data_IF_930326306845
#
_entry.id   IF_930326306845
#
_cell.length_a   1.000
_cell.length_b   1.000
_cell.length_c   1.000
_cell.angle_alpha   90.00
_cell.angle_beta   90.00
_cell.angle_gamma   90.00
#
_symmetry.space_group_name_H-M   'P 1'
#
loop_
_entity.id
_entity.type
_entity.pdbx_description
1 polymer ?
#
# COMPACT_ATOMS: atom_id res chain seq x y z
N UNK A 1 -27.47 8.73 6.86
CA UNK A 1 -27.44 9.47 5.49
C UNK A 1 -25.88 9.17 5.33
N UNK A 2 -25.70 8.37 4.23
CA UNK A 2 -24.84 7.42 3.26
C UNK A 2 -24.01 9.25 3.24
N UNK A 3 -22.32 8.87 3.74
CA UNK A 3 -21.45 9.73 3.86
C UNK A 3 -21.51 10.67 1.71
N UNK A 4 -21.51 9.62 1.20
CA UNK A 4 -21.68 10.32 -0.56
C UNK A 4 -22.37 11.64 -0.54
N UNK A 5 -23.92 11.23 0.27
CA UNK A 5 -24.61 12.71 -0.02
C UNK A 5 -24.42 13.64 0.57
N UNK A 6 -23.40 14.00 1.98
CA UNK A 6 -22.75 14.94 2.68
C UNK A 6 -21.91 15.64 1.51
N UNK A 7 -20.51 14.44 0.92
CA UNK A 7 -19.74 14.69 0.15
C UNK A 7 -20.94 15.11 -0.74
N UNK A 8 -21.17 14.82 -1.64
CA UNK A 8 -21.62 15.62 -2.89
C UNK A 8 -22.67 16.82 -2.48
N UNK A 9 -23.21 17.06 -1.81
CA UNK A 9 -24.06 18.48 -1.62
C UNK A 9 -23.06 19.41 -1.08
N UNK A 10 -21.71 19.27 -0.15
CA UNK A 10 -20.52 20.00 0.16
C UNK A 10 -19.98 20.67 -1.23
N UNK A 11 -19.65 19.36 -2.09
CA UNK A 11 -19.20 19.55 -3.64
C UNK A 11 -19.92 20.44 -4.01
N UNK A 12 -21.38 20.43 -4.08
CA UNK A 12 -22.19 21.32 -5.15
C UNK A 12 -22.16 22.58 -4.58
N UNK A 13 -22.26 23.27 -2.78
CA UNK A 13 -22.01 24.29 -2.77
C UNK A 13 -21.16 25.18 -2.57
N UNK A 14 -19.66 24.39 -2.66
CA UNK A 14 -18.42 24.80 -3.03
C UNK A 14 -18.30 25.43 -4.35
N UNK A 15 -18.86 24.93 -5.24
CA UNK A 15 -18.84 24.56 -6.56
C UNK A 15 -19.77 26.44 -7.04
N UNK A 16 -20.73 26.58 -6.22
CA UNK A 16 -21.70 27.22 -6.37
C UNK A 16 -20.90 28.69 -5.68
N UNK A 17 -20.64 28.74 -4.43
CA UNK A 17 -19.71 29.39 -3.52
C UNK A 17 -18.79 30.11 -4.89
N UNK A 18 -17.72 29.35 -5.39
CA UNK A 18 -16.50 29.50 -6.09
C UNK A 18 -17.02 30.09 -7.61
N UNK A 19 -18.37 29.48 -8.20
CA UNK A 19 -19.13 30.70 -9.14
C UNK A 19 -19.49 31.86 -8.67
N UNK A 20 -20.00 31.83 -7.38
CA UNK A 20 -20.11 33.29 -7.11
C UNK A 20 -19.18 34.04 -6.75
N UNK A 21 -18.35 33.69 -6.58
CA UNK A 21 -16.85 34.53 -6.43
C UNK A 21 -16.09 34.87 -8.19
N UNK A 22 -16.52 34.16 -8.35
CA UNK A 22 -15.14 34.19 -10.00
C UNK A 22 -16.71 35.13 -10.64
N UNK A 23 -17.73 35.22 -10.40
CA UNK A 23 -18.93 35.89 -10.81
C UNK A 23 -18.72 37.17 -10.19
N UNK A 24 -18.44 37.99 -9.24
CA UNK A 24 -18.80 38.96 -8.38
C UNK A 24 -18.11 40.25 -9.20
N UNK A 25 -16.74 40.08 -9.66
CA UNK A 25 -16.30 41.00 -10.43
C UNK A 25 -16.86 41.18 -11.85
N UNK A 26 -17.40 40.12 -12.14
CA UNK A 26 -17.95 40.28 -13.91
C UNK A 26 -19.64 40.79 -13.92
N UNK A 27 -20.14 40.61 -12.49
CA UNK A 27 -21.54 41.33 -12.19
C UNK A 27 -21.70 43.03 -11.79
N UNK A 28 -20.23 43.71 -11.31
CA UNK A 28 -19.99 44.80 -10.86
C UNK A 28 -19.87 45.26 -12.50
N UNK A 29 -21.26 45.92 -13.07
CA UNK A 29 -20.87 46.85 -14.32
C UNK A 29 -20.19 47.77 -14.01
N UNK A 30 -18.69 48.01 -14.74
CA UNK A 30 -17.89 49.22 -14.45
C UNK A 30 -19.07 50.34 -15.76
N UNK A 31 -19.79 51.10 -14.90
CA UNK A 31 -20.50 52.18 -15.28
C UNK A 31 -19.21 53.15 -15.76
N UNK A 32 -18.27 53.38 -14.89
CA UNK A 32 -16.80 54.01 -15.63
C UNK A 32 -16.71 53.95 -16.65
N UNK A 33 -16.22 52.52 -17.34
CA UNK A 33 -15.84 52.24 -18.32
C UNK A 33 -16.89 53.52 -19.61
N UNK A 34 -18.16 53.11 -19.63
CA UNK A 34 -18.75 53.89 -20.66
C UNK A 34 -18.52 55.25 -20.77
N UNK A 35 -18.31 55.72 -19.30
CA UNK A 35 -18.84 57.17 -19.36
C UNK A 35 -17.14 57.56 -19.40
N UNK A 36 -15.85 56.96 -19.67
CA UNK A 36 -15.26 57.81 -19.89
C UNK A 36 -14.50 57.72 -21.54
N UNK A 37 -15.41 57.07 -22.16
CA UNK A 37 -15.69 56.91 -23.57
C UNK A 37 -16.40 58.13 -24.19
N UNK A 38 -17.51 58.54 -23.96
CA UNK A 38 -18.30 59.68 -24.26
C UNK A 38 -17.64 60.92 -23.71
N UNK A 39 -16.73 61.07 -22.57
CA UNK A 39 -16.34 62.00 -22.00
C UNK A 39 -14.99 62.42 -23.55
N UNK A 40 -14.33 61.38 -23.48
CA UNK A 40 -13.27 61.68 -24.61
C UNK A 40 -13.76 61.85 -25.83
N UNK A 41 -15.23 61.50 -26.20
CA UNK A 41 -15.68 61.53 -27.38
C UNK A 41 -15.94 63.28 -27.78
N UNK A 42 -16.56 63.50 -26.46
CA UNK A 42 -17.03 64.96 -26.34
C UNK A 42 -15.51 65.84 -26.49
N UNK A 43 -14.93 65.47 -25.75
CA UNK A 43 -13.51 66.60 -26.06
C UNK A 43 -13.11 65.94 -27.33
N UNK A 44 -13.15 65.44 -28.05
CA UNK A 44 -12.35 65.24 -29.56
C UNK A 44 -12.97 66.23 -30.48
N UNK A 45 -14.33 66.15 -30.03
CA UNK A 45 -15.79 66.89 -31.21
C UNK A 45 -15.19 68.51 -30.60
N UNK A 46 -15.49 68.70 -29.59
CA UNK A 46 -14.83 70.10 -28.89
C UNK A 46 -13.43 70.57 -29.20
N UNK A 47 -12.66 69.84 -29.27
CA UNK A 47 -11.03 70.17 -30.08
C UNK A 47 -11.70 70.87 -31.68
N UNK A 48 -12.35 69.52 -32.71
CA UNK A 48 -12.37 70.11 -33.83
C UNK A 48 -13.71 71.61 -33.81
N UNK A 49 -14.50 71.94 -33.23
CA UNK A 49 -15.23 72.91 -33.36
C UNK A 49 -14.12 74.17 -32.72
N UNK A 50 -13.20 74.01 -31.72
CA UNK A 50 -12.53 74.99 -31.79
C UNK A 50 -11.51 75.32 -32.66
N UNK A 51 -11.44 73.95 -33.30
CA UNK A 51 -10.08 74.41 -34.49
C UNK A 51 -11.13 75.31 -35.89
N UNK A 52 -12.04 75.08 -36.01
CA UNK A 52 -13.26 75.85 -36.89
C UNK A 52 -13.03 77.13 -36.69
N UNK A 53 -13.51 77.72 -34.80
CA UNK A 53 -13.74 78.97 -34.48
C UNK A 53 -12.20 79.71 -34.58
N UNK A 54 -11.22 78.96 -34.61
CA UNK A 54 -9.64 79.95 -34.65
C UNK A 54 -9.64 80.23 -36.09
N UNK A 55 -10.04 79.66 -37.56
CA UNK A 55 -10.08 79.13 -38.56
C UNK A 55 -10.90 80.57 -38.95
N UNK A 56 -11.90 80.62 -38.42
CA UNK A 56 -13.18 81.87 -38.58
C UNK A 56 -12.35 82.79 -38.52
N UNK A 57 -12.25 83.14 -37.48
CA UNK A 57 -11.48 84.46 -36.84
C UNK A 57 -10.09 84.87 -37.58
N UNK A 58 -9.13 83.79 -37.95
CA UNK A 58 -8.14 83.92 -38.84
C UNK A 58 -8.50 84.96 -39.99
N UNK A 59 -9.67 84.11 -40.72
CA UNK A 59 -9.92 84.48 -42.15
C UNK A 59 -10.79 86.53 -41.56
N UNK A 60 -10.91 86.75 -40.78
CA UNK A 60 -11.67 88.02 -40.17
C UNK A 60 -12.89 87.86 -40.84
N UNK A 61 -13.33 86.61 -40.51
CA UNK A 61 -15.22 86.42 -40.80
C UNK A 61 -16.05 86.79 -39.33
N UNK A 62 -14.87 87.28 -37.67
CA UNK A 62 -15.14 87.35 -36.98
C UNK A 62 -14.34 88.40 -35.98
N UNK A 63 -15.13 88.75 -34.76
CA UNK A 63 -14.41 90.05 -34.35
C UNK A 63 -13.59 89.04 -33.04
N UNK A 64 -13.00 89.75 -32.23
CA UNK A 64 -11.75 89.19 -31.42
C UNK A 64 -13.32 88.93 -29.87
N UNK A 65 -13.99 90.05 -29.88
CA UNK A 65 -14.92 89.85 -28.70
C UNK A 65 -15.71 89.06 -29.02
N UNK A 66 -15.86 88.64 -30.64
CA UNK A 66 -17.10 87.85 -30.38
C UNK A 66 -16.37 85.76 -30.13
N UNK A 67 -15.51 85.88 -30.56
CA UNK A 67 -13.98 84.72 -30.94
C UNK A 67 -14.43 84.19 -29.32
N UNK A 68 -14.02 85.28 -28.18
CA UNK A 68 -13.98 84.82 -26.57
C UNK A 68 -15.19 84.48 -26.18
N UNK A 69 -16.20 85.01 -26.80
CA UNK A 69 -17.77 84.95 -26.33
C UNK A 69 -18.21 83.28 -26.55
N UNK A 70 -17.91 83.22 -27.62
CA UNK A 70 -18.31 81.82 -28.17
C UNK A 70 -17.00 80.70 -27.95
N UNK A 71 -15.67 81.01 -27.97
CA UNK A 71 -15.07 80.15 -27.02
C UNK A 71 -15.22 79.61 -25.90
N UNK A 72 -15.82 80.70 -24.87
CA UNK A 72 -16.13 80.79 -23.75
C UNK A 72 -17.37 79.92 -22.88
N UNK A 73 -18.32 80.09 -24.24
CA UNK A 73 -19.51 79.18 -24.36
C UNK A 73 -19.47 77.88 -24.53
N UNK A 74 -18.67 77.09 -25.48
CA UNK A 74 -17.95 76.15 -25.88
C UNK A 74 -17.27 75.34 -24.52
N UNK A 75 -16.60 75.97 -24.04
CA UNK A 75 -15.66 75.98 -22.63
C UNK A 75 -16.72 75.38 -21.87
N UNK A 76 -17.84 76.16 -21.32
CA UNK A 76 -19.26 75.84 -20.44
C UNK A 76 -20.04 74.69 -21.24
N UNK A 77 -19.75 74.45 -21.87
CA UNK A 77 -20.72 73.03 -22.55
C UNK A 77 -20.01 71.90 -21.93
N UNK A 78 -18.78 72.16 -22.33
CA UNK A 78 -17.65 71.03 -21.79
C UNK A 78 -17.98 70.90 -20.62
N UNK A 79 -17.68 71.93 -19.94
CA UNK A 79 -17.52 71.58 -18.72
C UNK A 79 -18.98 70.55 -17.86
N UNK A 80 -19.89 71.46 -18.64
CA UNK A 80 -21.39 71.09 -18.08
C UNK A 80 -21.73 69.48 -18.68
N UNK A 81 -20.91 68.89 -19.92
CA UNK A 81 -20.87 68.32 -19.80
C UNK A 81 -20.11 66.98 -19.16
N UNK A 82 -19.29 67.32 -18.70
CA UNK A 82 -18.40 66.95 -18.16
C UNK A 82 -18.69 66.45 -16.30
N UNK A 83 -19.63 67.17 -15.85
CA UNK A 83 -20.19 67.41 -14.63
C UNK A 83 -21.39 66.37 -14.47
N UNK A 84 -22.28 66.79 -15.78
CA UNK A 84 -23.36 65.98 -16.07
C UNK A 84 -23.15 64.55 -16.42
N UNK A 85 -23.18 63.07 -16.00
CA UNK A 85 -22.51 62.29 -16.29
C UNK A 85 -23.94 61.54 -17.43
N UNK A 86 -24.61 62.52 -18.04
CA UNK A 86 -25.74 61.98 -19.18
C UNK A 86 -26.26 62.98 -19.70
N UNK A 87 -25.66 64.23 -20.31
CA UNK A 87 -26.41 64.97 -21.44
C UNK A 87 -26.02 65.85 -22.16
N UNK A 88 -25.86 65.26 -23.32
CA UNK A 88 -25.42 65.84 -24.80
C UNK A 88 -27.13 64.97 -25.30
N UNK A 89 -28.01 65.60 -25.19
CA UNK A 89 -29.04 65.01 -25.36
C UNK A 89 -29.08 65.79 -26.70
N UNK A 90 -28.92 65.13 -28.40
CA UNK A 90 -29.28 65.67 -29.19
C UNK A 90 -30.42 66.47 -29.04
N UNK A 91 -30.90 67.16 -29.38
CA UNK A 91 -32.01 67.81 -29.83
C UNK A 91 -32.88 67.31 -30.90
N UNK A 92 -33.65 66.40 -30.88
CA UNK A 92 -34.01 66.05 -32.55
C UNK A 92 -34.72 67.05 -33.39
N UNK A 93 -34.12 68.07 -33.61
CA UNK A 93 -34.66 68.95 -35.06
C UNK A 93 -33.22 69.05 -35.70
N UNK A 94 -32.32 68.66 -35.81
CA UNK A 94 -30.97 69.09 -36.69
C UNK A 94 -30.64 67.69 -37.41
N UNK A 95 -32.12 67.92 -38.27
CA UNK A 95 -31.77 66.13 -39.33
C UNK A 95 -31.16 66.36 -40.45
N UNK A 96 -30.57 67.50 -40.71
CA UNK A 96 -30.33 67.98 -41.98
C UNK A 96 -29.05 68.07 -42.85
N UNK A 97 -27.98 67.75 -42.05
CA UNK A 97 -26.92 68.55 -42.56
C UNK A 97 -25.70 67.03 -41.99
N UNK A 98 -26.05 66.26 -41.81
CA UNK A 98 -24.86 65.28 -41.15
C UNK A 98 -24.83 63.80 -41.79
N UNK A 99 -25.14 63.79 -43.49
CA UNK A 99 -25.40 62.83 -44.11
C UNK A 99 -23.87 62.34 -45.37
N UNK A 100 -22.74 63.31 -43.94
CA UNK A 100 -21.74 63.05 -45.05
C UNK A 100 -20.38 62.18 -44.73
N UNK A 101 -20.49 61.79 -43.37
CA UNK A 101 -19.39 60.74 -43.10
C UNK A 101 -19.47 59.00 -42.83
N UNK A 102 -19.75 58.39 -43.57
CA UNK A 102 -20.20 57.29 -43.69
C UNK A 102 -19.35 56.03 -42.78
N UNK A 103 -17.92 56.55 -42.32
CA UNK A 103 -16.98 55.43 -42.18
C UNK A 103 -17.94 55.35 -40.43
N UNK A 104 -17.84 56.12 -39.24
CA UNK A 104 -18.09 56.16 -37.98
C UNK A 104 -19.44 55.32 -38.03
N UNK A 105 -20.46 55.08 -38.27
CA UNK A 105 -21.62 54.61 -37.80
C UNK A 105 -21.22 52.98 -38.33
N UNK A 106 -20.77 51.97 -39.08
CA UNK A 106 -20.42 50.77 -39.10
C UNK A 106 -19.58 50.25 -38.28
N UNK A 107 -18.48 50.98 -37.80
CA UNK A 107 -17.77 50.67 -37.15
C UNK A 107 -18.60 50.48 -35.33
N UNK A 108 -19.38 51.93 -35.34
CA UNK A 108 -20.04 52.18 -34.08
C UNK A 108 -21.41 50.53 -33.81
N UNK A 109 -21.66 49.93 -35.46
CA UNK A 109 -22.41 48.98 -34.94
C UNK A 109 -22.05 47.72 -35.15
N UNK A 110 -21.04 47.71 -35.52
CA UNK A 110 -19.84 46.22 -35.14
C UNK A 110 -19.38 46.14 -33.96
N UNK A 111 -18.98 47.42 -32.92
CA UNK A 111 -18.26 47.02 -31.89
C UNK A 111 -19.70 46.54 -30.98
N UNK A 112 -20.58 47.14 -31.06
CA UNK A 112 -22.40 47.34 -30.04
C UNK A 112 -22.68 46.19 -30.41
N UNK A 113 -22.45 44.89 -32.14
CA UNK A 113 -22.98 43.68 -31.63
C UNK A 113 -22.03 42.54 -31.16
N UNK A 114 -21.03 43.16 -31.43
CA UNK A 114 -19.97 41.75 -30.56
C UNK A 114 -19.88 42.32 -28.93
N UNK A 115 -20.37 43.33 -28.66
CA UNK A 115 -20.26 43.73 -27.04
C UNK A 115 -21.65 43.18 -26.86
N UNK A 116 -22.71 43.05 -27.26
CA UNK A 116 -24.28 42.88 -26.23
C UNK A 116 -24.01 40.84 -26.43
N UNK A 117 -23.57 40.43 -27.58
CA UNK A 117 -22.84 38.81 -27.32
C UNK A 117 -22.22 38.41 -25.96
N UNK A 118 -21.52 39.28 -25.64
CA UNK A 118 -20.54 38.93 -24.17
C UNK A 118 -21.75 39.60 -22.95
N UNK A 119 -22.30 40.78 -22.91
CA UNK A 119 -23.24 40.75 -21.91
C UNK A 119 -24.79 39.78 -21.78
N UNK A 120 -25.62 39.55 -22.22
CA UNK A 120 -26.32 39.11 -22.38
C UNK A 120 -26.87 38.09 -21.19
N UNK A 121 -27.85 38.56 -20.36
CA UNK A 121 -28.30 38.19 -18.84
C UNK A 121 -28.26 36.45 -19.33
N UNK A 122 -28.88 36.22 -20.01
CA UNK A 122 -29.05 34.88 -20.86
C UNK A 122 -28.18 33.83 -20.69
N UNK A 123 -27.04 34.42 -21.69
CA UNK A 123 -25.52 33.41 -22.10
C UNK A 123 -25.13 33.22 -20.48
N UNK A 124 -24.82 34.48 -19.48
CA UNK A 124 -24.41 33.95 -18.23
C UNK A 124 -25.18 33.14 -17.67
N UNK A 125 -26.39 32.94 -17.34
CA UNK A 125 -27.52 32.32 -17.05
C UNK A 125 -26.87 30.42 -17.47
N UNK A 126 -27.08 30.72 -18.63
CA UNK A 126 -26.56 29.26 -19.69
C UNK A 126 -25.02 28.54 -18.82
N UNK A 127 -24.06 29.29 -18.73
CA UNK A 127 -22.75 29.41 -18.43
C UNK A 127 -22.96 28.65 -16.80
N UNK A 128 -24.18 29.43 -16.30
CA UNK A 128 -23.46 28.98 -14.21
C UNK A 128 -24.73 27.75 -14.50
N UNK A 129 -25.50 27.10 -15.08
CA UNK A 129 -26.00 26.01 -15.31
C UNK A 129 -25.38 24.96 -16.02
N UNK A 130 -24.83 25.15 -16.79
CA UNK A 130 -24.00 23.83 -17.76
C UNK A 130 -22.76 23.95 -17.42
N UNK A 131 -22.18 24.68 -16.70
CA UNK A 131 -20.35 24.44 -15.89
C UNK A 131 -20.84 23.40 -15.37
N UNK A 132 -21.81 23.13 -14.03
CA UNK A 132 -22.19 22.19 -12.84
C UNK A 132 -22.44 20.97 -13.50
N UNK A 133 -23.10 21.54 -14.27
CA UNK A 133 -23.93 20.31 -15.27
C UNK A 133 -22.80 19.17 -16.00
N UNK A 134 -22.09 19.96 -16.66
CA UNK A 134 -20.85 19.55 -17.02
C UNK A 134 -20.09 18.64 -16.21
N UNK A 135 -19.71 19.16 -14.69
CA UNK A 135 -18.98 18.74 -14.62
C UNK A 135 -19.22 17.68 -13.84
N UNK A 136 -20.68 17.38 -13.03
CA UNK A 136 -21.04 16.20 -12.81
C UNK A 136 -21.30 15.12 -13.86
N UNK A 137 -21.74 15.62 -14.94
CA UNK A 137 -21.20 14.64 -16.41
C UNK A 137 -19.79 14.28 -16.55
N UNK A 138 -19.11 14.92 -16.51
CA UNK A 138 -17.41 14.84 -15.97
C UNK A 138 -17.22 13.89 -15.37
N UNK A 139 -17.77 14.04 -14.02
CA UNK A 139 -17.24 13.25 -13.07
C UNK A 139 -18.25 11.56 -13.14
N UNK A 140 -18.89 11.74 -13.71
CA UNK A 140 -19.77 10.70 -13.82
C UNK A 140 -19.24 9.42 -15.23
N UNK A 141 -18.65 10.46 -16.04
CA UNK A 141 -18.37 9.81 -17.12
C UNK A 141 -16.32 9.32 -17.28
N UNK A 142 -15.93 10.20 -16.11
CA UNK A 142 -14.61 9.77 -16.00
C UNK A 142 -13.84 8.66 -14.74
N UNK A 143 -14.95 8.54 -13.74
CA UNK A 143 -15.31 7.22 -13.20
C UNK A 143 -15.45 6.11 -13.23
N UNK A 144 -14.59 5.32 -13.43
CA UNK A 144 -14.84 3.61 -12.94
C UNK A 144 -15.40 2.99 -12.15
N UNK A 145 -16.59 2.94 -11.93
CA UNK A 145 -17.30 2.48 -11.13
C UNK A 145 -17.69 1.06 -11.46
N UNK A 146 -17.52 0.70 -12.26
CA UNK A 146 -17.46 -0.93 -12.13
C UNK A 146 -17.56 -1.96 -10.74
N UNK A 147 -16.56 -1.53 -9.91
CA UNK A 147 -16.20 -2.54 -9.22
C UNK A 147 -17.55 -1.97 -7.91
N UNK A 148 -17.60 -0.44 -7.52
CA UNK A 148 -18.78 -0.41 -6.47
C UNK A 148 -19.83 -0.65 -7.19
N UNK A 149 -20.66 -1.01 -8.60
CA UNK A 149 -21.43 -1.14 -8.72
C UNK A 149 -21.78 -2.82 -8.68
N UNK A 150 -20.86 -3.67 -8.94
CA UNK A 150 -20.27 -4.91 -9.32
C UNK A 150 -20.71 -5.65 -7.54
N UNK A 151 -19.93 -4.59 -6.82
CA UNK A 151 -20.30 -4.87 -5.42
C UNK A 151 -21.74 -4.84 -4.90
N UNK A 152 -22.34 -3.94 -5.19
CA UNK A 152 -24.03 -3.59 -4.58
C UNK A 152 -24.72 -4.40 -5.27
N UNK A 153 -24.58 -5.15 -6.91
CA UNK A 153 -25.37 -5.85 -7.11
C UNK A 153 -24.77 -7.02 -6.81
N UNK A 154 -24.19 -7.55 -5.81
CA UNK A 154 -23.52 -9.13 -5.65
C UNK A 154 -24.40 -8.64 -4.08
N UNK A 155 -23.69 -7.49 -3.18
CA UNK A 155 -25.28 -7.26 -2.23
C UNK A 155 -26.49 -7.64 -2.17
N UNK A 156 -26.91 -7.05 -3.56
CA UNK A 156 -28.85 -7.50 -3.44
C UNK A 156 -28.67 -9.09 -3.56
N UNK A 157 -27.85 -9.29 -4.85
CA UNK A 157 -28.22 -11.14 -4.73
C UNK A 157 -27.88 -12.01 -3.96
N UNK A 158 -26.73 -11.78 -3.42
CA UNK A 158 -26.20 -13.01 -2.65
C UNK A 158 -26.03 -12.72 -0.99
N UNK A 159 -26.83 -11.41 -0.30
CA UNK A 159 -26.39 -11.11 0.91
C UNK A 159 -27.34 -11.55 1.75
N UNK A 160 -27.97 -12.14 1.43
CA UNK A 160 -29.10 -12.88 2.37
C UNK A 160 -28.30 -14.42 2.25
N UNK A 161 -27.67 -14.75 1.50
CA UNK A 161 -26.86 -16.14 1.45
C UNK A 161 -25.95 -15.89 2.58
N UNK A 162 -25.12 -14.80 2.46
CA UNK A 162 -23.48 -14.60 2.95
C UNK A 162 -24.49 -14.38 4.54
N UNK A 163 -25.71 -13.83 4.57
CA UNK A 163 -25.95 -13.61 6.26
C UNK A 163 -26.31 -14.90 6.66
N UNK A 164 -26.88 -15.69 5.83
CA UNK A 164 -27.73 -17.31 6.26
C UNK A 164 -26.03 -18.14 6.29
N UNK A 165 -25.20 -18.06 5.76
CA UNK A 165 -23.99 -18.80 5.89
C UNK A 165 -22.98 -18.40 7.40
N UNK A 166 -22.92 -16.82 7.33
CA UNK A 166 -22.59 -16.89 8.99
C UNK A 166 -23.31 -16.80 9.92
N UNK A 167 -24.61 -17.03 9.49
CA UNK A 167 -25.05 -17.28 10.90
C UNK A 167 -25.01 -18.89 11.28
N UNK A 168 -25.02 -19.84 10.52
CA UNK A 168 -25.01 -20.98 10.32
C UNK A 168 -26.58 -21.48 10.12
N UNK A 169 -27.07 -20.96 9.21
CA UNK A 169 -28.41 -21.25 9.12
C UNK A 169 -28.36 -22.51 7.65
N UNK A 170 -27.28 -22.22 6.82
CA UNK A 170 -26.82 -23.12 5.69
C UNK A 170 -25.13 -23.33 6.07
N UNK A 171 -24.73 -24.50 5.61
CA UNK A 171 -23.56 -25.21 5.69
C UNK A 171 -22.36 -24.63 4.58
N UNK A 172 -23.51 -24.64 3.25
CA UNK A 172 -22.57 -24.51 1.92
C UNK A 172 -23.67 -23.48 1.22
N UNK A 173 -23.01 -22.57 0.47
CA UNK A 173 -23.81 -21.45 -0.57
C UNK A 173 -24.49 -22.37 -1.85
N UNK A 174 -25.84 -22.36 -1.97
CA UNK A 174 -26.82 -22.64 -3.17
C UNK A 174 -25.64 -22.71 -4.09
N UNK A 175 -25.49 -23.30 -5.37
CA UNK A 175 -25.19 -23.57 -7.02
C UNK A 175 -25.35 -22.13 -7.03
N UNK A 176 -26.25 -21.48 -7.42
CA UNK A 176 -26.51 -20.03 -8.16
C UNK A 176 -25.51 -19.10 -7.62
N UNK A 177 -25.51 -18.81 -6.25
CA UNK A 177 -24.67 -18.28 -5.57
C UNK A 177 -23.02 -18.09 -5.49
N UNK A 178 -22.70 -19.71 -6.20
CA UNK A 178 -21.43 -19.63 -6.71
C UNK A 178 -21.07 -19.27 -8.17
N UNK A 179 -21.82 -19.38 -9.02
CA UNK A 179 -21.59 -18.52 -10.00
C UNK A 179 -20.69 -17.19 -9.83
N UNK A 180 -21.23 -16.59 -9.23
CA UNK A 180 -20.18 -15.44 -8.42
C UNK A 180 -19.82 -15.25 -7.36
N UNK A 181 -18.69 -16.45 -7.07
CA UNK A 181 -18.02 -16.36 -6.03
C UNK A 181 -17.34 -15.32 -5.30
N UNK A 182 -17.03 -14.19 -6.09
CA UNK A 182 -16.00 -13.01 -5.57
C UNK A 182 -17.10 -12.46 -5.35
N UNK A 183 -18.05 -12.00 -5.46
CA UNK A 183 -19.34 -11.11 -5.46
C UNK A 183 -20.20 -11.90 -3.86
N UNK A 184 -19.93 -12.81 -3.71
CA UNK A 184 -20.07 -14.03 -2.61
C UNK A 184 -19.28 -13.55 -1.56
N UNK A 185 -18.18 -13.86 -1.60
CA UNK A 185 -17.08 -13.30 -0.69
C UNK A 185 -17.14 -11.78 -0.27
N UNK A 186 -17.20 -10.60 -1.63
CA UNK A 186 -17.44 -9.41 -1.40
C UNK A 186 -18.02 -9.15 -0.10
N UNK A 187 -20.12 -9.76 -0.41
CA UNK A 187 -20.30 -9.96 0.27
C UNK A 187 -20.40 -10.69 1.74
N UNK A 188 -19.83 -11.43 2.01
CA UNK A 188 -19.58 -12.05 3.40
C UNK A 188 -18.76 -10.95 3.95
N UNK A 189 -17.70 -10.10 3.41
CA UNK A 189 -16.48 -9.66 4.02
C UNK A 189 -17.24 -8.05 4.87
N UNK A 190 -18.26 -7.74 3.51
CA UNK A 190 -19.31 -6.40 4.10
C UNK A 190 -20.05 -6.94 4.66
N UNK A 191 -20.63 -7.79 5.43
CA UNK A 191 -21.57 -8.41 6.44
C UNK A 191 -20.80 -8.33 7.41
N UNK A 192 -19.42 -9.43 7.48
CA UNK A 192 -18.90 -9.30 8.85
C UNK A 192 -18.68 -7.99 9.55
N UNK A 193 -18.42 -6.53 8.21
CA UNK A 193 -17.68 -5.64 8.77
C UNK A 193 -18.95 -4.79 9.43
N UNK A 194 -20.42 -4.62 8.54
CA UNK A 194 -21.66 -4.36 9.06
C UNK A 194 -21.62 -4.75 10.48
N UNK A 195 -21.11 -6.38 11.14
CA UNK A 195 -21.78 -6.84 12.11
C UNK A 195 -20.40 -6.96 12.88
N UNK A 196 -19.31 -5.88 12.82
CA UNK A 196 -17.84 -5.71 13.28
C UNK A 196 -17.95 -6.22 15.04
N UNK A 197 -18.80 -6.09 15.73
CA UNK A 197 -19.00 -6.59 17.03
C UNK A 197 -19.16 -8.38 17.73
N UNK A 198 -20.01 -8.77 16.72
CA UNK A 198 -20.17 -10.34 16.43
C UNK A 198 -18.97 -11.31 15.81
N UNK A 199 -18.77 -11.67 17.44
CA UNK A 199 -17.34 -12.82 17.38
C UNK A 199 -17.70 -13.74 16.77
N UNK A 200 -18.66 -14.64 16.22
CA UNK A 200 -18.91 -15.61 15.66
C UNK A 200 -19.03 -15.33 14.18
N UNK A 201 -19.42 -14.26 13.70
CA UNK A 201 -19.22 -13.96 12.52
C UNK A 201 -18.07 -14.10 11.60
N UNK A 202 -17.03 -13.09 12.65
CA UNK A 202 -15.67 -13.60 12.38
C UNK A 202 -15.05 -15.16 12.44
N UNK A 203 -15.67 -16.05 13.39
CA UNK A 203 -15.44 -17.28 13.36
C UNK A 203 -15.59 -17.91 12.16
N UNK A 204 -17.06 -17.64 11.73
CA UNK A 204 -17.09 -18.30 10.16
C UNK A 204 -16.21 -17.82 8.97
N UNK A 205 -16.25 -16.62 8.90
CA UNK A 205 -15.27 -15.70 7.92
C UNK A 205 -14.43 -16.65 8.41
N UNK A 206 -13.65 -16.95 9.14
CA UNK A 206 -12.14 -17.72 9.09
C UNK A 206 -12.55 -18.87 8.84
N UNK A 207 -13.52 -19.66 8.84
CA UNK A 207 -13.58 -21.07 8.63
C UNK A 207 -13.76 -21.44 6.59
N UNK A 208 -14.55 -20.18 6.72
CA UNK A 208 -14.30 -20.15 5.00
C UNK A 208 -12.69 -19.78 4.41
N UNK A 209 -12.40 -19.20 5.04
CA UNK A 209 -10.68 -18.73 4.52
C UNK A 209 -9.76 -19.63 5.03
N UNK A 210 -9.97 -20.13 6.05
CA UNK A 210 -9.26 -21.93 6.01
C UNK A 210 -9.49 -22.77 4.63
N UNK A 211 -11.18 -22.93 4.12
CA UNK A 211 -11.43 -23.81 3.13
C UNK A 211 -10.62 -23.19 1.90
N UNK A 212 -10.47 -21.98 1.73
CA UNK A 212 -9.66 -21.68 0.83
C UNK A 212 -7.97 -21.34 1.41
N UNK A 213 -7.62 -22.52 2.16
CA UNK A 213 -6.08 -21.87 2.22
C UNK A 213 -5.48 -20.57 2.51
N UNK A 214 -6.57 -20.06 2.43
CA UNK A 214 -5.86 -18.46 3.00
C UNK A 214 -5.51 -18.29 4.60
N UNK A 215 -4.64 -19.26 5.28
CA UNK A 215 -4.69 -18.81 6.58
C UNK A 215 -4.12 -17.67 7.15
N UNK A 216 -3.32 -16.69 6.64
CA UNK A 216 -2.76 -15.76 7.37
C UNK A 216 -4.00 -14.88 7.48
N UNK A 217 -4.91 -14.61 6.41
CA UNK A 217 -6.52 -13.87 6.57
C UNK A 217 -7.76 -14.44 7.76
N UNK A 218 -7.50 -15.82 7.47
CA UNK A 218 -8.20 -16.39 8.25
C UNK A 218 -7.60 -16.51 9.76
N UNK A 219 -6.52 -16.20 10.31
CA UNK A 219 -5.47 -15.62 11.58
C UNK A 219 -6.15 -14.77 11.68
N UNK A 220 -6.04 -13.42 11.12
CA UNK A 220 -6.58 -12.13 11.28
C UNK A 220 -8.16 -12.26 11.81
N UNK A 221 -9.46 -12.73 11.10
CA UNK A 221 -10.16 -12.62 11.19
C UNK A 221 -10.66 -13.94 12.87
N UNK A 222 -10.04 -14.82 13.44
CA UNK A 222 -9.90 -15.24 14.19
C UNK A 222 -9.69 -14.51 15.75
N UNK A 223 -8.07 -13.76 15.19
CA UNK A 223 -7.18 -12.60 16.13
C UNK A 223 -8.65 -11.69 16.55
N UNK A 224 -9.58 -11.58 15.73
CA UNK A 224 -10.38 -10.22 15.71
C UNK A 224 -11.57 -11.02 17.02
N UNK A 225 -12.18 -12.56 16.69
CA UNK A 225 -13.44 -13.16 17.09
C UNK A 225 -12.41 -12.51 19.08
N UNK A 226 -11.82 -13.29 18.95
CA UNK A 226 -10.53 -13.54 20.34
C UNK A 226 -10.51 -12.24 20.62
N UNK A 227 -10.49 -11.42 20.20
CA UNK A 227 -10.12 -9.78 21.33
C UNK A 227 -11.36 -9.72 21.38
N UNK A 228 -12.59 -9.99 20.94
CA UNK A 228 -14.22 -9.35 20.93
C UNK A 228 -14.99 -10.74 21.65
N UNK A 229 -14.41 -12.23 22.07
CA UNK A 229 -15.47 -12.56 23.23
C UNK A 229 -13.81 -14.06 23.80
N UNK A 230 -12.84 -13.17 24.73
CA UNK A 230 -11.40 -13.70 24.71
C UNK A 230 -11.92 -15.02 25.98
N UNK A 231 -13.16 -15.00 26.28
CA UNK A 231 -13.84 -16.17 27.05
C UNK A 231 -14.32 -16.85 26.61
N UNK A 232 -15.00 -17.32 25.46
CA UNK A 232 -15.13 -18.12 24.93
C UNK A 232 -14.59 -19.06 24.17
N UNK A 233 -14.45 -20.31 24.15
CA UNK A 233 -13.71 -21.47 24.31
C UNK A 233 -13.32 -22.00 23.19
N UNK A 234 -14.40 -22.06 21.92
CA UNK A 234 -14.68 -22.35 20.79
C UNK A 234 -13.57 -21.61 20.17
N UNK A 235 -13.72 -20.21 20.38
CA UNK A 235 -13.13 -19.05 19.78
C UNK A 235 -11.95 -18.98 20.18
N UNK A 236 -11.25 -19.26 21.57
CA UNK A 236 -10.14 -19.23 21.67
C UNK A 236 -8.85 -20.39 21.91
N UNK A 237 -9.52 -21.35 21.30
CA UNK A 237 -9.01 -22.51 21.05
C UNK A 237 -8.80 -22.58 19.67
N UNK A 238 -9.74 -22.39 18.57
CA UNK A 238 -9.46 -22.26 17.54
C UNK A 238 -7.93 -20.71 16.45
N UNK A 239 -8.58 -19.61 17.75
CA UNK A 239 -7.05 -19.10 17.55
C UNK A 239 -6.10 -19.71 17.66
N UNK A 240 -5.61 -19.97 19.07
CA UNK A 240 -4.57 -20.76 19.28
C UNK A 240 -4.76 -21.54 18.79
N UNK A 241 -5.15 -22.72 17.83
CA UNK A 241 -4.32 -23.44 17.36
C UNK A 241 -4.49 -22.96 15.54
N UNK A 242 -4.84 -22.35 14.91
CA UNK A 242 -4.29 -21.87 13.91
C UNK A 242 -3.32 -20.80 13.89
N UNK A 243 -2.93 -20.31 14.90
CA UNK A 243 -1.74 -19.92 15.63
C UNK A 243 -0.49 -20.84 15.72
N UNK A 244 -0.35 -21.64 16.34
CA UNK A 244 0.34 -22.76 16.40
C UNK A 244 0.95 -23.95 15.56
N UNK A 245 -0.03 -24.01 14.47
CA UNK A 245 0.30 -24.46 12.91
C UNK A 245 0.92 -22.79 12.16
N UNK A 246 0.08 -22.01 12.10
CA UNK A 246 0.74 -21.18 10.77
C UNK A 246 2.64 -20.94 11.53
N UNK A 247 2.50 -20.90 12.81
CA UNK A 247 4.06 -20.55 13.40
C UNK A 247 4.89 -21.86 13.83
N UNK A 248 4.46 -22.80 12.72
CA UNK A 248 5.37 -24.06 12.46
C UNK A 248 5.27 -24.84 13.82
N UNK A 249 4.18 -24.42 14.54
CA UNK A 249 4.08 -25.51 15.80
C UNK A 249 4.57 -24.91 16.79
N UNK A 250 5.31 -23.80 17.05
CA UNK A 250 5.61 -23.30 17.87
C UNK A 250 4.34 -22.41 18.90
N UNK A 251 4.06 -22.72 20.08
CA UNK A 251 3.34 -21.88 21.31
C UNK A 251 3.53 -21.01 22.01
N UNK A 252 3.15 -19.68 21.56
CA UNK A 252 3.65 -18.44 21.38
C UNK A 252 2.94 -18.14 23.03
N UNK A 253 3.63 -16.87 23.82
CA UNK A 253 3.21 -15.90 25.01
C UNK A 253 1.45 -16.36 24.96
N UNK A 254 0.91 -15.68 23.83
CA UNK A 254 -0.74 -15.36 23.75
C UNK A 254 -1.42 -16.78 23.62
N UNK A 255 -0.88 -17.43 22.91
CA UNK A 255 -1.77 -18.76 22.51
C UNK A 255 -1.41 -19.64 23.83
N UNK A 256 -0.08 -19.43 24.36
CA UNK A 256 -0.36 -20.22 26.03
C UNK A 256 -1.44 -19.67 27.18
N UNK A 257 -1.12 -18.51 26.89
CA UNK A 257 -2.30 -17.59 27.59
C UNK A 257 -3.64 -17.65 27.25
N UNK A 258 -4.64 -17.74 26.06
CA UNK A 258 -5.56 -18.17 25.99
C UNK A 258 -5.72 -19.69 25.89
N UNK A 259 -4.88 -20.67 25.63
CA UNK A 259 -5.40 -22.08 26.47
C UNK A 259 -5.27 -22.24 27.95
N UNK A 260 -4.54 -21.58 28.48
CA UNK A 260 -4.64 -21.49 29.86
C UNK A 260 -5.71 -21.32 30.50
N UNK A 261 -6.00 -19.73 30.05
CA UNK A 261 -7.37 -19.61 29.89
C UNK A 261 -8.99 -20.52 29.81
N UNK A 262 -8.71 -21.29 29.22
CA UNK A 262 -9.44 -22.13 28.19
C UNK A 262 -9.98 -23.16 29.76
N UNK A 263 -8.48 -23.80 30.39
CA UNK A 263 -8.22 -24.91 30.54
C UNK A 263 -8.33 -24.82 32.02
N UNK A 264 -8.53 -23.04 32.46
CA UNK A 264 -8.91 -23.53 33.73
C UNK A 264 -10.59 -23.49 33.95
N UNK A 265 -11.03 -23.05 33.04
CA UNK A 265 -12.54 -23.36 33.19
C UNK A 265 -13.14 -24.61 32.87
N UNK A 266 -12.54 -25.06 31.96
CA UNK A 266 -12.32 -26.50 31.72
C UNK A 266 -11.26 -27.17 31.38
N UNK A 267 -11.25 -27.97 32.41
CA UNK A 267 -9.96 -28.12 32.41
C UNK A 267 -9.49 -29.61 31.86
N UNK A 268 -10.59 -30.28 31.38
CA UNK A 268 -10.95 -31.78 30.66
C UNK A 268 -10.64 -31.42 29.03
N UNK A 269 -10.40 -30.14 28.85
CA UNK A 269 -10.57 -29.64 27.35
C UNK A 269 -9.46 -30.11 26.10
N UNK A 270 -10.16 -31.40 25.70
CA UNK A 270 -9.21 -32.37 24.90
C UNK A 270 -8.09 -31.32 23.89
N UNK A 271 -8.39 -30.67 23.13
CA UNK A 271 -7.89 -30.03 22.38
C UNK A 271 -7.01 -28.76 22.88
N UNK A 272 -6.92 -28.21 23.94
CA UNK A 272 -6.31 -27.14 24.61
C UNK A 272 -4.87 -27.85 25.35
N UNK A 273 -5.53 -29.23 25.93
CA UNK A 273 -4.16 -29.77 26.62
C UNK A 273 -3.68 -30.72 25.66
N UNK A 274 -3.91 -31.14 24.68
CA UNK A 274 -3.07 -31.76 23.11
C UNK A 274 -2.42 -30.51 22.72
N UNK A 275 -2.90 -29.22 22.44
CA UNK A 275 -1.93 -28.19 22.26
C UNK A 275 -0.91 -27.84 22.82
N UNK A 276 -1.08 -27.80 24.39
CA UNK A 276 -0.08 -27.79 25.63
C UNK A 276 1.13 -27.93 24.97
N UNK A 277 0.31 -29.91 25.13
CA UNK A 277 1.67 -30.48 25.16
C UNK A 277 2.56 -30.64 24.30
N UNK A 278 2.07 -30.34 22.87
CA UNK A 278 2.94 -30.10 21.23
C UNK A 278 3.88 -29.23 21.70
N UNK A 279 2.91 -27.88 22.36
CA UNK A 279 3.64 -26.56 22.38
C UNK A 279 4.88 -26.67 23.49
N UNK A 280 4.70 -27.10 24.35
CA UNK A 280 5.36 -27.34 25.56
C UNK A 280 6.51 -28.20 25.22
N UNK A 281 6.84 -29.24 24.13
CA UNK A 281 7.58 -30.37 23.74
C UNK A 281 8.69 -29.83 22.76
N UNK A 282 7.50 -28.25 21.80
CA UNK A 282 8.66 -28.02 20.62
C UNK A 282 9.77 -26.85 21.56
N UNK A 283 8.71 -26.03 22.61
CA UNK A 283 9.74 -25.37 23.71
C UNK A 283 10.78 -25.89 24.64
N UNK A 284 10.69 -27.19 24.25
CA UNK A 284 12.08 -28.01 25.12
C UNK A 284 11.75 -28.37 26.78
N UNK A 285 10.09 -27.75 27.09
CA UNK A 285 9.51 -27.88 28.41
C UNK A 285 8.96 -29.31 28.16
N UNK A 286 10.01 -30.63 28.03
CA UNK A 286 9.46 -32.18 28.09
C UNK A 286 9.03 -32.50 29.24
N UNK A 287 9.15 -32.11 30.52
CA UNK A 287 8.68 -32.66 31.97
C UNK A 287 6.92 -32.25 31.51
N UNK A 288 6.90 -31.07 31.28
CA UNK A 288 5.16 -30.44 31.04
C UNK A 288 5.01 -30.78 29.55
N UNK A 289 5.07 -30.85 28.98
CA UNK A 289 4.97 -31.76 27.98
C UNK A 289 4.31 -33.24 28.24
N UNK A 290 5.03 -34.22 28.85
CA UNK A 290 4.76 -35.24 29.30
C UNK A 290 3.54 -34.83 30.20
N UNK A 291 3.31 -34.48 31.29
CA UNK A 291 2.34 -33.80 32.67
C UNK A 291 1.45 -33.77 31.34
N UNK A 292 1.11 -32.75 30.58
CA UNK A 292 -0.24 -32.73 29.67
C UNK A 292 -0.38 -33.85 29.31
N UNK A 293 0.33 -34.83 28.42
CA UNK A 293 0.33 -35.77 27.40
C UNK A 293 -0.88 -37.11 28.43
N UNK A 294 -0.26 -37.06 29.74
CA UNK A 294 -0.89 -37.94 30.91
C UNK A 294 -2.02 -37.13 30.99
N UNK A 295 -2.59 -36.11 31.90
CA UNK A 295 -4.02 -35.16 31.84
C UNK A 295 -4.59 -35.80 30.69
N UNK A 296 -4.14 -35.89 29.78
CA UNK A 296 -5.57 -35.76 28.36
C UNK A 296 -5.72 -37.54 27.87
N UNK A 297 -4.59 -38.33 28.53
CA UNK A 297 -4.56 -39.67 28.56
C UNK A 297 -5.65 -39.89 29.74
N UNK A 298 -5.19 -39.60 30.94
CA UNK A 298 -6.63 -39.90 31.86
C UNK A 298 -7.68 -39.66 31.74
N UNK A 299 -8.07 -38.38 31.11
CA UNK A 299 -9.63 -37.80 30.74
C UNK A 299 -9.60 -38.62 29.69
N UNK A 300 -8.96 -39.13 28.65
CA UNK A 300 -9.77 -39.85 27.64
C UNK A 300 -10.19 -41.31 27.84
N UNK A 301 -9.22 -42.20 28.62
CA UNK A 301 -9.41 -42.83 29.69
C UNK A 301 -10.60 -43.08 30.54
N UNK A 302 -11.16 -42.34 31.38
CA UNK A 302 -11.94 -42.01 32.06
C UNK A 302 -13.73 -42.01 31.59
N UNK A 303 -13.55 -41.72 30.15
CA UNK A 303 -14.85 -41.68 29.48
C UNK A 303 -15.45 -43.35 28.87
N UNK A 304 -16.66 -43.21 28.58
CA UNK A 304 -17.22 -44.41 28.25
C UNK A 304 -17.07 -44.79 26.87
N UNK A 305 -16.89 -45.90 26.04
CA UNK A 305 -16.21 -46.19 24.39
C UNK A 305 -15.06 -46.69 24.79
N UNK A 306 -14.76 -46.72 23.37
CA UNK A 306 -13.43 -47.16 22.72
C UNK A 306 -12.53 -46.34 22.12
N UNK A 307 -11.57 -46.27 23.07
CA UNK A 307 -10.59 -45.38 22.75
C UNK A 307 -9.12 -45.71 22.66
N UNK A 308 -9.00 -47.00 22.13
CA UNK A 308 -7.61 -47.43 22.33
C UNK A 308 -6.77 -46.88 21.03
N UNK A 309 -7.02 -46.43 20.19
CA UNK A 309 -6.35 -45.85 18.91
C UNK A 309 -5.79 -44.34 19.57
N UNK A 310 -7.08 -43.96 20.23
CA UNK A 310 -6.29 -42.15 20.86
C UNK A 310 -5.49 -42.37 21.75
N UNK A 311 -5.56 -43.74 22.49
CA UNK A 311 -4.70 -43.78 23.94
C UNK A 311 -3.42 -44.17 23.15
N UNK A 312 -2.99 -45.47 22.16
CA UNK A 312 -2.04 -45.67 21.79
C UNK A 312 -1.14 -44.35 20.94
N UNK A 313 -1.78 -43.51 20.20
CA UNK A 313 -1.34 -42.28 20.04
C UNK A 313 -0.84 -41.62 20.56
N UNK A 314 -1.13 -41.26 21.71
CA UNK A 314 -0.88 -40.87 22.86
C UNK A 314 0.43 -41.21 23.73
N UNK A 315 0.47 -43.06 23.38
CA UNK A 315 1.82 -43.35 24.01
C UNK A 315 3.04 -43.52 23.06
N UNK A 316 2.58 -43.10 21.80
CA UNK A 316 3.66 -42.99 20.60
C UNK A 316 4.52 -41.13 21.20
N UNK A 317 3.16 -40.51 20.58
CA UNK A 317 3.58 -39.69 21.65
C UNK A 317 4.31 -39.07 22.56
N UNK A 318 4.37 -39.84 23.56
CA UNK A 318 5.10 -39.56 24.95
C UNK A 318 6.31 -40.19 24.55
N UNK A 319 6.11 -41.05 23.82
CA UNK A 319 7.71 -42.07 23.54
C UNK A 319 8.53 -40.82 22.33
N UNK A 320 8.31 -40.06 21.56
CA UNK A 320 8.47 -39.28 20.55
C UNK A 320 9.19 -37.96 21.83
N UNK A 321 8.71 -37.81 23.12
CA UNK A 321 8.94 -36.60 23.33
C UNK A 321 10.04 -36.87 24.42
N UNK A 322 9.69 -38.10 24.84
CA UNK A 322 11.02 -38.68 25.85
C UNK A 322 11.90 -39.13 25.43
N UNK A 323 12.05 -39.42 23.47
CA UNK A 323 13.68 -39.72 22.95
C UNK A 323 13.86 -38.14 22.32
N UNK A 324 13.30 -37.11 22.22
CA UNK A 324 13.78 -35.93 21.69
C UNK A 324 14.35 -35.25 23.60
N UNK A 325 13.52 -35.91 24.31
CA UNK A 325 14.36 -34.97 25.94
C UNK A 325 15.72 -36.11 25.94
N UNK A 326 15.67 -36.88 25.74
CA UNK A 326 17.13 -38.05 25.97
C UNK A 326 17.90 -37.29 24.81
N UNK A 327 17.86 -36.97 23.34
CA UNK A 327 18.59 -36.77 22.78
C UNK A 327 18.89 -35.01 22.72
N UNK A 328 17.89 -34.38 23.63
CA UNK A 328 18.74 -32.91 24.46
C UNK A 328 19.53 -33.25 25.55
N UNK A 329 19.19 -33.82 26.04
CA UNK A 329 20.13 -34.48 27.48
C UNK A 329 21.57 -34.97 26.95
N UNK A 330 21.30 -35.75 25.82
CA UNK A 330 22.80 -35.92 25.31
C UNK A 330 23.77 -34.91 25.12
N UNK A 331 22.74 -34.41 24.16
CA UNK A 331 23.46 -32.82 23.54
C UNK A 331 24.02 -32.52 24.46
N UNK A 332 23.36 -31.95 25.46
CA UNK A 332 23.61 -31.31 27.00
C UNK A 332 24.73 -31.69 28.03
N UNK A 333 24.35 -33.20 27.65
CA UNK A 333 25.72 -34.15 28.42
C UNK A 333 27.23 -33.67 27.81
N UNK A 334 27.06 -33.62 26.48
CA UNK A 334 28.20 -33.09 25.27
C UNK A 334 28.99 -31.91 25.65
N UNK A 335 27.82 -31.07 25.76
CA UNK A 335 28.35 -29.73 26.30
C UNK A 335 28.57 -29.36 27.77
N UNK A 336 28.17 -30.41 28.96
CA UNK A 336 28.57 -29.71 30.23
C UNK A 336 30.31 -30.20 30.58
N UNK A 337 30.97 -30.94 29.04
CA UNK A 337 32.33 -30.71 29.80
C UNK A 337 33.33 -30.21 28.98
N UNK A 338 32.87 -28.74 28.61
CA UNK A 338 33.52 -27.41 28.20
C UNK A 338 33.61 -26.79 29.08
N UNK A 339 34.19 -27.14 30.42
CA UNK A 339 34.65 -25.94 31.22
C UNK A 339 36.61 -26.83 31.87
N UNK A 340 37.39 -26.51 30.92
CA UNK A 340 38.70 -27.48 30.93
C UNK A 340 39.08 -28.35 30.45
N UNK A 341 39.89 -28.64 28.97
CA UNK A 341 40.55 -29.94 28.57
C UNK A 341 39.11 -31.13 27.88
N UNK A 342 39.19 -30.50 26.64
CA UNK A 342 38.87 -31.48 25.57
C UNK A 342 38.65 -31.01 24.40
N UNK A 343 39.64 -30.46 23.39
CA UNK A 343 40.22 -30.30 22.00
C UNK A 343 39.67 -31.82 21.53
N UNK A 344 38.33 -32.20 21.04
CA UNK A 344 38.31 -33.29 20.32
C UNK A 344 36.77 -33.36 19.24
N UNK A 345 37.39 -32.18 18.18
CA UNK A 345 36.50 -32.71 16.79
C UNK A 345 35.36 -32.23 16.55
N UNK A 346 34.91 -31.37 15.83
CA UNK A 346 33.47 -31.03 15.20
C UNK A 346 35.08 -30.45 14.39
N UNK A 347 35.03 -30.53 13.08
CA UNK A 347 36.13 -30.03 12.30
C UNK A 347 35.06 -28.81 11.38
N UNK A 348 35.57 -28.03 11.38
CA UNK A 348 35.13 -26.37 10.80
C UNK A 348 36.01 -26.28 10.23
N UNK A 349 35.44 -25.38 8.70
CA UNK A 349 36.58 -25.17 7.82
C UNK A 349 35.98 -23.28 8.11
N UNK A 350 36.93 -22.82 8.31
CA UNK A 350 37.31 -20.93 8.37
C UNK A 350 37.93 -20.66 6.77
N UNK A 351 37.20 -19.99 6.36
CA UNK A 351 37.06 -19.82 5.12
C UNK A 351 37.09 -17.71 5.24
N UNK A 352 38.51 -17.50 4.63
CA UNK A 352 38.18 -15.85 4.13
C UNK A 352 37.88 -15.95 2.80
N UNK A 353 37.00 -14.78 2.55
CA UNK A 353 36.78 -14.64 1.58
C UNK A 353 37.02 -12.97 0.97
N UNK A 354 37.82 -12.46 -0.03
CA UNK A 354 38.09 -11.64 -0.79
C UNK A 354 37.02 -11.03 -1.59
N UNK A 355 37.24 -9.19 -2.10
CA UNK A 355 36.83 -9.36 -3.39
C UNK A 355 37.72 -8.19 -3.66
N UNK A 356 38.26 -8.69 -5.50
CA UNK A 356 39.06 -7.73 -6.07
C UNK A 356 38.32 -6.84 -6.55
N UNK A 357 39.28 -5.94 -6.05
CA UNK A 357 39.19 -4.38 -6.16
C UNK A 357 38.49 -3.70 -7.89
N UNK A 358 38.60 -4.63 -8.93
CA UNK A 358 37.86 -4.54 -9.66
C UNK A 358 36.61 -4.73 -9.94
N UNK A 359 36.09 -5.32 -9.62
CA UNK A 359 34.68 -5.93 -9.26
C UNK A 359 33.67 -4.92 -8.04
N UNK A 360 34.68 -4.22 -7.17
CA UNK A 360 33.88 -3.05 -6.22
C UNK A 360 32.70 -2.57 -6.32
N UNK A 361 32.71 -1.79 -7.96
CA UNK A 361 31.74 -1.50 -8.54
C UNK A 361 30.60 -2.05 -9.40
N UNK A 362 30.94 -3.17 -8.84
CA UNK A 362 29.60 -4.30 -9.02
C UNK A 362 28.83 -4.86 -8.45
N UNK A 363 29.00 -4.35 -7.20
CA UNK A 363 28.32 -5.41 -6.21
C UNK A 363 27.32 -4.31 -5.56
N UNK A 364 25.94 -4.92 -5.89
CA UNK A 364 25.32 -4.40 -5.59
C UNK A 364 24.46 -4.62 -3.90
N UNK A 365 23.94 -3.60 -2.89
CA UNK A 365 23.34 -3.67 -1.74
C UNK A 365 22.42 -4.81 -1.77
N UNK A 366 21.87 -4.96 -2.67
CA UNK A 366 20.56 -6.47 -2.77
C UNK A 366 21.96 -7.77 -3.24
N UNK A 367 23.24 -7.48 -3.53
CA UNK A 367 23.40 -8.80 -3.70
C UNK A 367 23.72 -9.35 -2.44
N UNK A 368 23.86 -11.09 -2.26
CA UNK A 368 24.09 -12.28 -1.69
C UNK A 368 25.52 -13.17 -2.08
N UNK A 369 26.23 -13.16 -1.12
CA UNK A 369 27.46 -13.58 -0.84
C UNK A 369 26.46 -15.30 -0.41
N UNK A 370 27.09 -16.09 -1.42
CA UNK A 370 27.17 -17.43 -0.77
C UNK A 370 28.49 -18.44 -1.21
N UNK A 371 28.51 -19.10 0.41
CA UNK A 371 29.98 -19.65 0.65
C UNK A 371 29.30 -20.85 0.74
N UNK A 372 30.19 -21.96 -0.19
CA UNK A 372 29.39 -23.59 -0.33
C UNK A 372 30.38 -24.53 0.17
N UNK A 373 30.46 -25.45 0.56
CA UNK A 373 31.39 -26.22 0.70
C UNK A 373 31.10 -27.94 -0.11
N UNK A 374 31.75 -28.29 -1.10
CA UNK A 374 30.65 -29.26 -1.87
C UNK A 374 31.73 -30.71 -2.39
N UNK A 375 31.52 -31.33 -2.79
CA UNK A 375 32.45 -32.89 -3.53
C UNK A 375 32.72 -32.27 -4.98
N UNK A 376 34.42 -32.12 -5.20
CA UNK A 376 34.51 -32.22 -6.75
C UNK A 376 34.18 -32.77 -7.86
N UNK A 377 33.51 -33.64 -7.62
CA UNK A 377 32.36 -34.45 -8.54
C UNK A 377 31.19 -33.39 -8.94
N UNK A 378 31.10 -32.27 -7.99
CA UNK A 378 29.62 -32.31 -8.09
C UNK A 378 28.65 -32.59 -7.53
N UNK A 379 27.73 -32.15 -6.92
CA UNK A 379 26.38 -32.19 -6.11
C UNK A 379 25.58 -31.39 -5.24
N UNK A 380 25.00 -31.53 -4.51
CA UNK A 380 24.37 -30.76 -3.16
C UNK A 380 25.73 -30.39 -1.92
N UNK A 381 25.16 -29.40 -1.87
CA UNK A 381 26.50 -28.12 -0.89
C UNK A 381 26.15 -29.31 0.30
N UNK A 382 27.56 -29.91 1.16
CA UNK A 382 27.52 -30.16 2.56
C UNK A 382 27.26 -29.12 3.51
N UNK A 383 27.77 -27.63 3.08
CA UNK A 383 27.68 -26.83 3.58
C UNK A 383 27.78 -25.63 3.18
N UNK A 384 26.63 -24.76 3.74
CA UNK A 384 26.61 -23.40 2.95
C UNK A 384 26.15 -22.27 3.89
N UNK A 385 27.14 -20.85 3.89
CA UNK A 385 26.38 -19.86 4.78
C UNK A 385 26.00 -18.72 3.39
N UNK A 386 25.22 -18.10 3.96
CA UNK A 386 24.45 -17.13 3.17
C UNK A 386 24.61 -15.35 4.03
N UNK A 387 25.20 -14.64 3.45
CA UNK A 387 25.63 -13.50 3.96
C UNK A 387 25.28 -12.26 3.14
N UNK A 388 25.06 -11.19 3.54
CA UNK A 388 24.70 -9.91 2.48
C UNK A 388 26.21 -9.61 2.05
N UNK A 389 26.01 -8.94 0.84
CA UNK A 389 27.70 -9.06 -0.11
C UNK A 389 27.92 -7.59 0.30
N UNK A 390 27.40 -6.53 1.03
CA UNK A 390 27.66 -5.84 1.45
C UNK A 390 28.33 -5.91 2.57
N UNK A 391 29.24 -6.91 3.30
CA UNK A 391 29.56 -7.18 4.41
C UNK A 391 31.12 -7.37 4.30
N UNK A 392 30.64 -8.11 3.52
CA UNK A 392 32.34 -8.57 2.05
C UNK A 392 32.87 -7.62 1.66
N UNK A 393 32.34 -6.38 0.85
CA UNK A 393 32.73 -5.09 0.20
C UNK A 393 32.79 -4.09 1.55
N UNK A 394 32.20 -4.05 2.81
CA UNK A 394 32.87 -3.19 3.53
C UNK A 394 34.46 -3.91 4.82
N UNK A 395 34.59 -4.72 4.37
CA UNK A 395 36.02 -5.65 4.91
C UNK A 395 37.30 -5.20 4.15
N UNK A 396 38.06 -4.62 5.30
CA UNK A 396 39.10 -4.11 4.44
C UNK A 396 40.44 -5.39 4.44
N UNK A 397 39.91 -6.30 4.88
CA UNK A 397 41.01 -7.65 5.25
C UNK A 397 40.77 -8.62 4.92
N UNK A 398 39.53 -8.67 3.94
CA UNK A 398 38.53 -9.79 3.66
C UNK A 398 37.45 -10.54 4.39
N UNK A 399 36.41 -11.38 4.54
CA UNK A 399 35.63 -11.24 5.55
C UNK A 399 35.63 -13.18 5.99
N UNK A 400 35.51 -13.43 7.29
CA UNK A 400 36.08 -14.47 7.75
C UNK A 400 34.66 -15.41 8.02
N UNK A 401 34.48 -16.45 7.86
CA UNK A 401 33.71 -17.62 7.88
C UNK A 401 33.78 -18.72 8.55
N UNK A 402 33.38 -19.21 9.28
CA UNK A 402 32.88 -20.20 9.92
C UNK A 402 32.26 -21.18 8.86
N UNK A 403 32.64 -22.57 8.43
CA UNK A 403 31.54 -23.44 8.01
C UNK A 403 31.88 -24.97 8.96
N UNK A 404 30.51 -25.02 9.45
CA UNK A 404 30.84 -26.63 9.93
C UNK A 404 29.67 -27.86 9.61
N UNK A 405 29.47 -28.70 10.24
CA UNK A 405 27.93 -29.28 9.91
C UNK A 405 26.02 -28.73 10.34
N UNK A 406 26.60 -27.72 10.75
CA UNK A 406 25.19 -26.88 11.56
C UNK A 406 25.07 -26.10 10.17
N UNK A 407 25.55 -25.64 9.56
CA UNK A 407 25.39 -25.54 8.16
C UNK A 407 25.50 -26.44 6.77
N UNK A 408 25.09 -27.37 7.04
CA UNK A 408 24.53 -28.44 6.20
C UNK A 408 22.92 -28.36 5.70
N UNK A 409 22.44 -28.30 5.08
CA UNK A 409 21.02 -28.42 4.36
C UNK A 409 20.37 -29.82 4.81
N UNK A 410 20.92 -30.77 4.78
CA UNK A 410 20.44 -32.33 4.82
C UNK A 410 21.18 -32.95 6.35
N UNK A 411 20.77 -33.61 7.39
CA UNK A 411 21.00 -34.21 8.46
C UNK A 411 22.21 -35.20 8.17
N UNK A 412 21.84 -35.64 7.29
CA UNK A 412 23.05 -36.89 6.25
C UNK A 412 23.21 -36.78 5.73
N UNK A 413 23.80 -35.14 5.01
CA UNK A 413 24.65 -35.14 4.16
C UNK A 413 25.49 -33.85 4.31
N UNK A 414 26.74 -34.11 5.41
CA UNK A 414 27.52 -33.21 6.22
C UNK A 414 28.70 -33.11 5.94
N UNK A 415 29.76 -31.76 6.28
CA UNK A 415 31.05 -31.81 6.27
C UNK A 415 32.07 -32.60 6.57
N UNK A 416 31.95 -33.37 7.86
CA UNK A 416 32.44 -34.20 9.03
C UNK A 416 32.11 -35.58 8.36
N UNK A 417 31.29 -36.03 7.58
CA UNK A 417 30.91 -37.39 6.90
C UNK A 417 31.68 -37.43 5.74
N UNK A 418 31.36 -36.17 4.95
CA UNK A 418 32.01 -36.40 3.64
C UNK A 418 33.44 -36.24 4.05
N UNK A 419 34.29 -35.47 4.96
CA UNK A 419 35.85 -35.37 4.89
C UNK A 419 36.23 -37.14 5.98
N UNK A 420 35.48 -37.79 6.93
CA UNK A 420 35.66 -38.82 7.31
C UNK A 420 36.04 -39.89 5.99
N UNK A 421 34.95 -39.86 5.25
CA UNK A 421 34.84 -40.93 4.24
C UNK A 421 36.01 -40.52 2.91
N UNK A 422 36.83 -39.56 2.76
CA UNK A 422 37.89 -39.47 1.93
C UNK A 422 37.76 -38.68 0.56
N UNK A 423 36.22 -38.30 1.09
CA UNK A 423 36.00 -37.40 -0.50
C UNK A 423 36.40 -36.11 -0.66
N UNK A 424 36.82 -35.73 -2.22
CA UNK A 424 37.44 -34.38 -2.59
C UNK A 424 36.21 -33.25 -2.44
N UNK A 425 36.68 -32.45 -1.61
CA UNK A 425 35.84 -31.32 -1.72
C UNK A 425 36.45 -30.03 -1.76
N UNK A 426 35.38 -29.19 -2.14
CA UNK A 426 36.15 -27.82 -2.56
C UNK A 426 35.05 -26.50 -2.11
N UNK A 427 35.55 -25.44 -1.90
CA UNK A 427 35.15 -24.50 -1.45
C UNK A 427 34.77 -23.62 -3.11
N UNK A 428 33.73 -23.03 -2.62
CA UNK A 428 33.31 -22.20 -4.05
C UNK A 428 32.49 -20.98 -2.57
N UNK A 429 33.17 -19.70 -3.32
CA UNK A 429 32.74 -18.44 -2.99
C UNK A 429 31.80 -17.60 -4.57
N UNK A 430 30.16 -17.05 -4.06
CA UNK A 430 29.98 -16.14 -5.17
C UNK A 430 28.89 -15.27 -5.22
N UNK A 431 28.87 -14.30 -5.25
CA UNK A 431 27.99 -13.36 -5.01
C UNK A 431 26.78 -13.38 -6.16
N UNK A 432 25.81 -13.39 -5.62
CA UNK A 432 24.44 -13.43 -6.61
C UNK A 432 23.49 -12.54 -6.41
N UNK A 433 23.40 -11.71 -8.07
CA UNK A 433 22.46 -10.87 -8.11
C UNK A 433 21.30 -10.96 -8.19
N UNK A 434 20.60 -12.26 -8.28
CA UNK A 434 19.55 -12.65 -8.53
C UNK A 434 18.79 -12.97 -7.34
N UNK A 435 19.60 -12.84 -5.88
CA UNK A 435 19.62 -13.67 -4.74
C UNK A 435 19.59 -14.99 -4.34
N UNK A 436 19.21 -16.04 -5.33
CA UNK A 436 19.08 -17.26 -5.83
C UNK A 436 20.79 -17.96 -5.54
N UNK A 437 19.73 -19.21 -5.10
CA UNK A 437 21.38 -20.24 -4.94
C UNK A 437 21.83 -21.07 -6.37
N UNK A 438 20.85 -21.17 -7.53
CA UNK A 438 21.56 -21.19 -8.79
C UNK A 438 22.31 -20.29 -9.53
N UNK A 439 23.35 -20.52 -9.92
CA UNK A 439 24.34 -19.49 -10.89
C UNK A 439 23.34 -19.02 -11.89
N UNK A 440 24.03 -17.73 -12.12
CA UNK A 440 22.77 -16.88 -13.34
C UNK A 440 24.32 -16.17 -13.59
N UNK A 441 23.71 -15.58 -15.47
CA UNK A 441 24.86 -14.66 -15.52
C UNK A 441 24.88 -13.73 -15.04
N UNK A 442 26.06 -13.39 -14.64
CA UNK A 442 26.52 -11.84 -14.04
C UNK A 442 26.42 -12.01 -12.76
N UNK A 443 26.32 -12.91 -12.19
CA UNK A 443 26.79 -13.24 -10.57
C UNK A 443 28.51 -13.10 -10.64
N UNK A 444 28.89 -12.88 -9.50
CA UNK A 444 30.64 -13.06 -9.47
C UNK A 444 30.89 -14.05 -8.64
N UNK A 445 32.04 -14.79 -9.26
CA UNK A 445 32.39 -16.30 -8.84
C UNK A 445 33.91 -15.87 -8.31
N UNK A 446 34.10 -17.14 -7.32
CA UNK A 446 35.83 -16.99 -6.90
C UNK A 446 36.13 -18.29 -7.75
N UNK A 447 37.85 -18.63 -7.95
CA UNK A 447 37.96 -20.00 -8.38
C UNK A 447 37.75 -20.89 -7.22
N UNK A 448 36.86 -22.27 -7.67
CA UNK A 448 37.16 -23.18 -6.93
C UNK A 448 38.43 -23.51 -6.34
N UNK A 449 38.06 -23.49 -5.34
CA UNK A 449 39.62 -24.53 -4.22
C UNK A 449 39.45 -25.65 -3.57
N UNK A 450 40.21 -26.30 -4.29
CA UNK A 450 39.97 -27.61 -2.89
C UNK A 450 40.47 -27.95 -1.82
N UNK A 451 39.80 -28.83 -1.13
CA UNK A 451 39.81 -29.02 0.61
C UNK A 451 41.19 -29.55 0.71
N UNK A 452 42.39 -29.20 1.23
CA UNK A 452 43.46 -30.54 1.79
C UNK A 452 43.18 -30.89 3.36
N UNK A 453 42.20 -31.82 3.45
CA UNK A 453 41.74 -32.04 5.37
C UNK A 453 42.61 -33.17 5.29
N UNK A 454 43.38 -34.17 5.04
CA UNK A 454 43.85 -35.43 5.33
C UNK A 454 45.30 -34.89 6.22
N UNK A 455 45.50 -35.67 7.51
CA UNK A 455 45.90 -35.26 8.54
C UNK A 455 46.14 -34.09 9.21
N UNK A 456 44.98 -32.94 8.80
CA UNK A 456 44.82 -32.02 9.57
C UNK A 456 44.40 -31.85 11.12
N UNK A 457 44.57 -31.55 11.99
CA UNK A 457 43.72 -31.66 13.64
C UNK A 457 43.27 -30.13 13.55
N UNK A 458 42.08 -29.97 13.51
CA UNK A 458 41.43 -29.00 14.12
C UNK A 458 41.31 -27.54 12.93
N UNK A 459 40.63 -26.29 12.90
CA UNK A 459 40.16 -25.51 12.06
C UNK A 459 40.83 -25.67 10.97
N UNK A 460 40.56 -26.21 9.56
CA UNK A 460 40.68 -25.53 8.27
C UNK A 460 40.69 -24.17 7.80
N UNK A 461 41.72 -23.99 7.60
CA UNK A 461 41.87 -22.45 7.44
C UNK A 461 42.00 -22.25 5.50
N UNK A 462 41.24 -21.48 4.71
CA UNK A 462 41.54 -21.23 3.95
C UNK A 462 40.82 -20.19 2.77
N UNK A 463 41.43 -19.48 2.29
CA UNK A 463 41.18 -18.36 1.35
C UNK A 463 41.04 -18.04 -0.33
N UNK A 464 39.90 -17.39 -0.11
CA UNK A 464 39.34 -17.54 -1.80
C UNK A 464 38.90 -15.86 -2.25
N UNK A 465 39.53 -15.37 -3.47
CA UNK A 465 39.27 -14.00 -4.13
C UNK A 465 38.13 -14.02 -4.89
N UNK A 466 37.29 -13.36 -4.79
CA UNK A 466 36.32 -13.39 -6.31
C UNK A 466 36.81 -12.61 -6.82
N UNK A 467 36.89 -13.28 -8.17
CA UNK A 467 37.82 -12.44 -9.17
C UNK A 467 37.33 -12.70 -10.51
N UNK A 468 36.08 -13.10 -10.55
CA UNK A 468 35.38 -13.04 -12.10
C UNK A 468 34.21 -13.23 -11.98
N UNK A 469 33.54 -13.04 -12.96
CA UNK A 469 31.87 -12.74 -13.79
C UNK A 469 31.47 -13.93 -14.30
N UNK A 470 30.50 -14.64 -14.10
CA UNK A 470 29.95 -15.23 -15.10
C UNK A 470 29.46 -14.49 -15.83
N UNK A 471 29.48 -15.10 -17.04
CA UNK A 471 29.42 -14.75 -18.37
C UNK A 471 27.56 -15.10 -18.59
#
# INVERSE_FOLDING_TARGET
MPTLVIFVALAIILTLVLAVIVLMPWLRVDKSAQNNQLIVLNIEVFKERLEELKADYNLGGMSEAEFKTQKTELERQLLLASDDKNSLILDDNLDTDLAHNGHSSSAIAKAQREQRFTRSAKARLTILICVPILMIMAYFLSGDRTAVTNLWQAQDKVGQVADDLLTGKIDAPPEWATEDSIGLMGAIQTNVHHHAYDPMRWMRLADILMAFEANDQALEAQSRAYRLSPEDEEVAVAYAQTKFFTSGGMLDSSSREALQNVLRKNPEHQGAQMLMAMGEARSGNYEQAQAWVERLRQGIAARDGDHSEALNSLNELSRNIAQQQQAALQAQTSGAKSTTDSAASAQSVAVTVTLNKSLDSMVEPSDILFVTVQEATGGAPLAVKRVPATQLSSAVSGFNIELNDNDAMMPTHTLSKAMAEGKSLVVKARISKSGQAMTASGDLEATDLPLEYQGVAGDLKVALEINKQVP
#
